data_IF_754556608164
#
_entry.id   IF_754556608164
#
_cell.length_a   1.000
_cell.length_b   1.000
_cell.length_c   1.000
_cell.angle_alpha   90.00
_cell.angle_beta   90.00
_cell.angle_gamma   90.00
#
_symmetry.space_group_name_H-M   'P 1'
#
loop_
_entity.id
_entity.type
_entity.pdbx_description
1 polymer ?
#
# COMPACT_ATOMS: atom_id res chain seq x y z
N UNK A 1 -6.90 18.54 -31.25
CA UNK A 1 -5.87 19.22 -30.51
C UNK A 1 -5.06 19.60 -31.08
N UNK A 2 -4.60 21.02 -31.62
CA UNK A 2 -3.75 20.96 -32.56
C UNK A 2 -1.85 20.75 -32.17
N UNK A 3 -0.87 20.57 -33.00
CA UNK A 3 0.15 20.16 -32.51
C UNK A 3 0.96 21.01 -31.78
N UNK A 4 0.58 22.48 -32.07
CA UNK A 4 0.82 23.85 -31.45
C UNK A 4 0.02 23.94 -29.95
N UNK A 5 -1.15 23.51 -29.91
CA UNK A 5 -2.22 23.73 -28.44
C UNK A 5 -0.91 22.80 -27.81
N UNK A 6 -0.81 21.72 -28.15
CA UNK A 6 0.11 20.53 -27.16
C UNK A 6 1.47 21.15 -26.88
N UNK A 7 2.33 21.67 -27.69
CA UNK A 7 3.88 22.67 -27.75
C UNK A 7 3.66 23.42 -26.68
N UNK A 8 2.21 24.60 -26.68
CA UNK A 8 1.97 25.45 -25.87
C UNK A 8 2.06 25.14 -24.09
N UNK A 9 1.18 23.76 -24.50
CA UNK A 9 0.95 23.32 -23.04
C UNK A 9 2.18 22.62 -21.98
N UNK A 10 3.32 21.90 -22.65
CA UNK A 10 4.36 21.42 -22.50
C UNK A 10 5.26 22.44 -22.07
N UNK A 11 5.39 23.87 -23.08
CA UNK A 11 6.16 24.92 -22.38
C UNK A 11 5.71 25.55 -21.34
N UNK A 12 4.32 25.54 -21.26
CA UNK A 12 4.11 26.25 -19.83
C UNK A 12 4.29 25.05 -18.54
N UNK A 13 4.01 23.81 -18.51
CA UNK A 13 4.52 22.99 -18.02
C UNK A 13 6.06 22.95 -17.30
N UNK A 14 6.80 23.31 -18.21
CA UNK A 14 8.02 23.15 -17.91
C UNK A 14 8.73 24.69 -17.40
N UNK A 15 7.58 25.69 -17.89
CA UNK A 15 8.00 27.13 -17.08
C UNK A 15 7.50 26.85 -15.23
N UNK A 16 6.35 26.57 -15.62
CA UNK A 16 5.94 26.12 -14.02
C UNK A 16 6.90 25.23 -12.86
N UNK A 17 7.72 24.68 -13.82
CA UNK A 17 8.34 23.67 -13.06
C UNK A 17 9.70 23.82 -12.61
N UNK A 18 10.07 24.68 -14.01
CA UNK A 18 11.51 25.36 -13.71
C UNK A 18 11.52 26.66 -12.63
N UNK A 19 10.17 27.21 -12.19
CA UNK A 19 9.81 28.24 -11.33
C UNK A 19 9.69 27.73 -10.19
N UNK A 20 8.79 26.83 -10.26
CA UNK A 20 8.96 25.68 -8.47
C UNK A 20 10.07 25.41 -8.23
N UNK A 21 11.26 24.55 -8.93
CA UNK A 21 12.21 24.03 -8.57
C UNK A 21 13.40 25.33 -7.97
N UNK A 22 13.44 26.44 -8.57
CA UNK A 22 14.15 27.97 -8.09
C UNK A 22 13.47 27.89 -6.99
N UNK A 23 12.45 28.13 -6.54
CA UNK A 23 11.59 28.40 -5.02
C UNK A 23 11.94 27.32 -4.20
N UNK A 24 12.17 26.09 -4.39
CA UNK A 24 12.64 25.00 -3.69
C UNK A 24 14.20 25.52 -2.92
N UNK A 25 14.93 25.67 -4.21
CA UNK A 25 16.14 25.30 -3.56
C UNK A 25 16.35 26.56 -2.93
N UNK A 26 15.92 28.11 -3.45
CA UNK A 26 15.73 28.98 -2.37
C UNK A 26 15.24 28.98 -0.82
N UNK A 27 14.31 27.98 -0.84
CA UNK A 27 13.76 27.71 0.49
C UNK A 27 15.05 26.52 1.17
N UNK A 28 15.47 25.77 0.17
CA UNK A 28 16.58 24.66 0.76
C UNK A 28 17.72 24.96 0.09
N UNK A 29 18.48 25.71 1.11
CA UNK A 29 20.13 26.19 0.24
C UNK A 29 21.01 24.76 0.50
N UNK A 30 20.82 23.83 1.21
CA UNK A 30 21.38 22.74 1.57
C UNK A 30 21.33 21.90 0.73
N UNK A 31 20.53 22.01 -0.64
CA UNK A 31 20.60 20.93 -1.80
C UNK A 31 21.06 21.39 -2.64
N UNK A 32 21.89 20.29 -3.41
CA UNK A 32 23.03 20.52 -4.60
C UNK A 32 22.04 21.43 -5.62
N UNK A 33 22.29 22.17 -6.54
CA UNK A 33 21.58 22.51 -7.80
C UNK A 33 21.60 21.81 -8.90
N UNK A 34 22.05 21.04 -8.89
CA UNK A 34 22.21 19.83 -9.73
C UNK A 34 20.98 18.39 -9.33
N UNK A 35 19.99 18.50 -7.98
CA UNK A 35 19.15 17.90 -7.57
C UNK A 35 18.35 18.29 -7.39
N UNK A 36 16.80 17.48 -7.70
CA UNK A 36 15.11 17.68 -8.26
C UNK A 36 14.56 17.73 -7.10
N UNK A 37 14.24 18.85 -6.01
CA UNK A 37 13.28 18.98 -4.72
C UNK A 37 12.29 18.64 -5.39
N UNK A 38 11.68 17.75 -4.53
CA UNK A 38 10.25 16.89 -4.20
C UNK A 38 10.05 16.98 -2.66
N UNK A 39 8.80 17.92 -2.89
CA UNK A 39 8.89 18.21 -1.06
C UNK A 39 7.39 16.96 -1.09
N UNK A 40 7.76 16.34 -0.35
CA UNK A 40 6.46 15.14 -0.25
C UNK A 40 6.20 15.37 0.80
N UNK A 41 4.38 15.56 1.05
CA UNK A 41 3.98 16.17 2.46
C UNK A 41 3.75 15.04 3.52
N UNK A 42 3.94 15.67 4.27
CA UNK A 42 4.37 14.62 5.53
C UNK A 42 3.30 13.79 5.50
N UNK A 43 1.47 14.43 5.28
CA UNK A 43 0.51 13.84 5.54
C UNK A 43 0.48 12.21 4.37
N UNK A 44 1.15 12.84 3.58
CA UNK A 44 0.84 11.16 2.19
C UNK A 44 1.96 10.41 3.13
N UNK A 45 3.44 10.48 3.43
CA UNK A 45 4.34 9.70 4.68
C UNK A 45 3.95 8.80 5.30
N UNK A 46 2.84 9.66 6.08
CA UNK A 46 2.56 9.24 7.27
C UNK A 46 0.81 8.03 6.83
N UNK A 47 0.24 8.71 6.14
CA UNK A 47 -0.80 7.76 5.64
C UNK A 47 -0.10 6.58 4.81
N UNK A 48 0.45 6.36 4.06
CA UNK A 48 1.05 5.05 3.51
C UNK A 48 2.09 4.00 4.32
N UNK A 49 2.25 4.61 5.86
CA UNK A 49 3.05 3.99 6.90
C UNK A 49 1.94 3.78 7.55
N UNK A 50 0.75 4.34 8.19
CA UNK A 50 -0.24 3.83 8.71
C UNK A 50 -1.01 2.43 8.08
N UNK A 51 -1.22 2.65 6.57
CA UNK A 51 -1.78 1.36 5.85
C UNK A 51 -1.41 0.44 6.52
N UNK A 52 0.71 0.73 5.95
CA UNK A 52 1.05 -0.86 6.10
C UNK A 52 1.56 -1.24 6.91
N UNK A 53 1.36 -0.40 8.29
CA UNK A 53 1.39 -0.71 9.69
C UNK A 53 -0.17 -1.29 10.26
N UNK A 54 -1.43 -1.21 9.52
CA UNK A 54 -2.58 -1.83 9.79
C UNK A 54 -2.79 -3.04 9.23
N UNK A 55 -2.34 -3.32 8.39
CA UNK A 55 -2.11 -4.32 7.00
C UNK A 55 -1.50 -5.39 8.26
N UNK A 56 0.00 -5.29 8.71
CA UNK A 56 0.95 -5.55 9.27
C UNK A 56 0.03 -6.43 10.76
N UNK A 57 -0.52 -5.45 11.55
CA UNK A 57 -0.96 -6.06 12.82
C UNK A 57 -2.59 -7.07 12.71
N UNK A 58 -3.07 -6.23 11.32
CA UNK A 58 -4.12 -7.49 11.42
C UNK A 58 -3.63 -8.84 10.51
N UNK A 59 -2.91 -8.75 9.97
CA UNK A 59 -2.00 -10.24 9.78
C UNK A 59 -1.62 -10.93 10.94
N UNK A 60 -1.18 -9.95 11.63
CA UNK A 60 -0.39 -10.63 12.88
C UNK A 60 -1.30 -10.84 14.08
N UNK A 61 -3.07 -10.78 14.21
CA UNK A 61 -3.87 -10.91 14.87
C UNK A 61 -4.29 -12.55 13.89
N UNK A 62 -4.85 -12.39 13.00
CA UNK A 62 -4.96 -12.97 12.23
C UNK A 62 -4.25 -14.41 12.48
N UNK A 63 -2.64 -14.56 12.34
CA UNK A 63 -1.95 -15.73 12.69
C UNK A 63 -1.61 -16.29 14.31
N UNK A 64 -1.87 -15.17 14.97
CA UNK A 64 -2.16 -16.04 16.49
C UNK A 64 -3.81 -16.19 16.31
N UNK A 65 -4.60 -16.03 16.24
CA UNK A 65 -5.95 -16.79 16.22
C UNK A 65 -5.60 -18.16 15.29
N UNK A 66 -5.16 -17.94 14.45
CA UNK A 66 -4.89 -19.36 13.45
C UNK A 66 -3.89 -20.47 14.56
N UNK A 67 -2.79 -19.49 15.20
CA UNK A 67 -1.80 -20.73 15.91
C UNK A 67 -2.83 -21.19 16.93
N UNK A 68 -3.87 -20.25 17.84
CA UNK A 68 -4.26 -20.73 18.46
C UNK A 68 -5.49 -21.92 18.45
N UNK A 69 -6.33 -22.11 17.30
CA UNK A 69 -7.08 -22.79 17.07
C UNK A 69 -6.21 -24.09 16.06
N UNK A 70 -5.01 -23.80 16.24
CA UNK A 70 -4.20 -24.82 15.08
C UNK A 70 -3.82 -26.10 16.57
N UNK A 71 -3.43 -25.34 17.51
CA UNK A 71 -2.92 -26.25 18.88
C UNK A 71 -3.87 -26.59 19.43
N UNK A 72 -5.01 -26.02 19.77
CA UNK A 72 -6.23 -26.40 19.79
C UNK A 72 -6.87 -27.87 19.12
N UNK A 73 -6.65 -27.99 17.54
CA UNK A 73 -7.07 -29.26 17.49
C UNK A 73 -5.80 -30.05 17.13
N UNK A 74 -4.61 -30.20 17.76
CA UNK A 74 -3.49 -30.75 17.77
C UNK A 74 -4.44 -31.64 19.28
N UNK A 75 -4.51 -31.36 20.54
CA UNK A 75 -5.27 -31.50 21.68
C UNK A 75 -6.08 -32.22 21.54
N UNK A 76 -7.24 -31.66 20.84
CA UNK A 76 -8.56 -32.28 20.66
C UNK A 76 -8.55 -32.73 19.64
N UNK A 77 -8.41 -34.37 19.26
CA UNK A 77 -8.97 -35.03 17.78
C UNK A 77 -10.43 -35.05 17.58
N UNK A 78 -11.27 -34.84 17.97
CA UNK A 78 -12.92 -34.41 18.18
C UNK A 78 -12.94 -33.03 17.38
N UNK A 79 -11.95 -31.91 17.99
CA UNK A 79 -12.49 -30.61 17.47
C UNK A 79 -11.41 -31.06 15.83
N UNK A 80 -10.80 -31.63 15.62
CA UNK A 80 -9.94 -31.85 14.32
C UNK A 80 -10.86 -31.54 13.23
N UNK A 81 -11.43 -33.14 13.58
CA UNK A 81 -12.14 -33.62 12.43
C UNK A 81 -13.09 -33.38 11.81
N UNK A 82 -14.22 -32.33 13.13
CA UNK A 82 -14.89 -31.27 12.71
C UNK A 82 -14.56 -29.80 11.36
N UNK A 83 -13.65 -29.42 12.10
CA UNK A 83 -12.57 -28.54 10.95
C UNK A 83 -12.58 -28.82 10.27
N UNK A 84 -11.79 -30.47 9.64
CA UNK A 84 -11.77 -30.57 8.39
C UNK A 84 -12.71 -31.03 7.47
N UNK A 85 -13.74 -31.03 8.38
CA UNK A 85 -15.25 -31.22 7.34
C UNK A 85 -16.14 -30.26 6.89
N UNK A 86 -15.59 -28.91 7.65
CA UNK A 86 -16.29 -27.62 7.18
C UNK A 86 -15.42 -26.97 6.41
N UNK A 87 -13.91 -27.50 6.41
CA UNK A 87 -12.95 -26.62 5.81
C UNK A 87 -13.07 -27.54 4.65
N UNK A 88 -13.41 -28.96 4.29
CA UNK A 88 -13.43 -29.23 2.89
C UNK A 88 -14.71 -28.92 2.06
N UNK A 89 -16.07 -28.64 2.77
CA UNK A 89 -17.19 -28.29 2.34
C UNK A 89 -17.16 -26.66 2.46
N UNK A 90 -16.59 -25.95 2.60
CA UNK A 90 -16.41 -24.52 2.23
C UNK A 90 -15.53 -24.64 1.04
N UNK A 91 -14.34 -25.44 0.31
CA UNK A 91 -13.35 -25.70 -0.59
C UNK A 91 -14.47 -26.36 -1.72
N UNK A 92 -15.28 -27.29 -1.38
CA UNK A 92 -16.54 -27.82 -2.46
C UNK A 92 -17.01 -26.92 -2.98
N UNK A 93 -17.64 -26.01 -2.16
CA UNK A 93 -18.76 -25.06 -2.63
C UNK A 93 -18.13 -23.94 -3.35
N UNK A 94 -17.15 -23.14 -2.62
CA UNK A 94 -16.13 -22.41 -3.65
C UNK A 94 -15.95 -23.25 -5.20
N UNK A 95 -15.79 -23.97 -5.22
CA UNK A 95 -15.07 -25.28 -6.48
C UNK A 95 -16.37 -25.57 -7.28
N UNK A 96 -17.15 -25.37 -7.02
CA UNK A 96 -18.43 -25.69 -7.28
C UNK A 96 -19.56 -24.63 -7.75
N UNK A 97 -19.37 -22.99 -7.44
CA UNK A 97 -19.49 -21.87 -7.55
C UNK A 97 -18.73 -20.75 -8.83
N UNK A 98 -17.88 -21.78 -9.25
CA UNK A 98 -16.85 -21.58 -10.46
C UNK A 98 -16.76 -22.40 -11.52
#
# INVERSE_FOLDING_TARGET
MSRYDKLNKMLKAEREFKENQQRLHDKHTSVPDNAVIVEKSTAVRATLGFIKGIGKTIAGVIFIILAAIGILTLVYPNCRTELLTVLQEMFMEIKSMN
#
